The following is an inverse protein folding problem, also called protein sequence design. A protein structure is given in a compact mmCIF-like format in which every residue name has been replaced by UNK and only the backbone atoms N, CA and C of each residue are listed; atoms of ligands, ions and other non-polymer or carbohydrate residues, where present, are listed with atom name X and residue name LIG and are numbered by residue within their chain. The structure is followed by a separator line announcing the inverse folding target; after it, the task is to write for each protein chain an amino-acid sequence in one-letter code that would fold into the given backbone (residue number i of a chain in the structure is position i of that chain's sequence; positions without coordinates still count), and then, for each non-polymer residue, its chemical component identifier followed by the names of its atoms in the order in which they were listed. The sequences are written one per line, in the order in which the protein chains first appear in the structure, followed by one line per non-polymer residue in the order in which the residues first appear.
data_IF_223428298655
#
_entry.id   IF_223428298655
#
_cell.length_a   1.000
_cell.length_b   1.000
_cell.length_c   1.000
_cell.angle_alpha   90.00
_cell.angle_beta   90.00
_cell.angle_gamma   90.00
#
_symmetry.space_group_name_H-M   'P 1'
#
loop_
_entity.id
_entity.type
_entity.pdbx_description
1 polymer ?
#
# COMPACT_ATOMS: atom_id res chain seq x y z
N UNK A 1 -6.11 -10.09 -30.16
CA UNK A 1 -6.13 -8.80 -30.80
C UNK A 1 -7.72 -8.73 -30.50
N UNK A 2 -7.78 -7.76 -28.96
CA UNK A 2 -9.36 -7.66 -28.87
C UNK A 2 -9.61 -5.99 -29.77
N UNK A 3 -11.03 -6.60 -29.99
CA UNK A 3 -11.87 -5.30 -30.87
C UNK A 3 -11.45 -3.90 -30.02
N UNK A 4 -11.57 -2.78 -30.71
CA UNK A 4 -11.58 -1.84 -30.58
C UNK A 4 -13.10 -1.01 -29.73
N UNK A 5 -12.71 -0.62 -28.55
CA UNK A 5 -14.49 -0.79 -27.28
C UNK A 5 -14.91 0.97 -28.70
N UNK A 6 -15.79 0.71 -28.68
CA UNK A 6 -16.50 2.06 -29.00
C UNK A 6 -16.48 3.15 -27.95
N UNK A 7 -16.17 4.40 -29.00
CA UNK A 7 -15.59 5.75 -27.89
C UNK A 7 -16.88 6.19 -26.62
N UNK A 8 -17.70 5.36 -26.41
CA UNK A 8 -19.00 5.22 -25.34
C UNK A 8 -18.46 4.05 -24.19
N UNK A 9 -17.93 2.91 -24.95
CA UNK A 9 -17.61 2.07 -24.31
C UNK A 9 -16.14 2.63 -23.29
N UNK A 10 -15.27 3.30 -23.78
CA UNK A 10 -13.93 3.94 -23.25
C UNK A 10 -14.46 4.88 -22.12
N UNK A 11 -15.35 5.64 -22.43
CA UNK A 11 -15.98 6.23 -21.25
C UNK A 11 -16.54 5.95 -20.17
N UNK A 12 -17.55 4.69 -20.34
CA UNK A 12 -18.07 4.02 -19.26
C UNK A 12 -17.22 3.15 -18.01
N UNK A 13 -15.79 2.64 -19.26
CA UNK A 13 -14.63 2.29 -18.09
C UNK A 13 -13.86 3.32 -17.45
N UNK A 14 -13.41 4.51 -17.79
CA UNK A 14 -13.09 5.55 -17.27
C UNK A 14 -14.31 5.59 -15.89
N UNK A 15 -15.41 5.84 -16.06
CA UNK A 15 -16.12 6.04 -15.39
C UNK A 15 -16.47 5.21 -13.80
N UNK A 16 -16.76 3.24 -14.65
CA UNK A 16 -16.55 2.74 -13.95
C UNK A 16 -15.12 2.47 -12.51
N UNK A 17 -14.09 2.54 -12.96
CA UNK A 17 -12.87 2.63 -12.21
C UNK A 17 -12.73 3.74 -11.82
N UNK A 18 -12.89 5.23 -11.92
CA UNK A 18 -12.47 6.83 -11.29
C UNK A 18 -13.89 6.73 -10.11
N UNK A 19 -14.74 6.62 -10.02
CA UNK A 19 -16.13 6.77 -9.14
C UNK A 19 -15.69 6.19 -7.78
N UNK A 20 -15.28 4.57 -8.09
CA UNK A 20 -15.49 3.97 -6.82
C UNK A 20 -13.93 4.36 -5.94
N UNK A 21 -13.30 4.84 -6.46
CA UNK A 21 -11.84 5.71 -5.92
C UNK A 21 -12.28 7.20 -5.41
N UNK A 22 -12.97 7.92 -6.10
CA UNK A 22 -13.33 8.90 -5.54
C UNK A 22 -14.50 8.53 -4.16
N UNK A 23 -15.44 7.81 -4.50
CA UNK A 23 -16.35 7.46 -3.20
C UNK A 23 -15.27 6.88 -2.27
N UNK A 24 -14.50 6.26 -2.16
CA UNK A 24 -13.49 5.64 -1.24
C UNK A 24 -12.72 6.31 -0.58
N UNK A 25 -11.98 7.47 -1.38
CA UNK A 25 -11.48 8.56 -0.76
C UNK A 25 -12.32 9.55 0.22
N UNK A 26 -13.57 9.42 -0.69
CA UNK A 26 -14.44 10.66 -0.02
C UNK A 26 -15.06 10.51 1.34
N UNK A 27 -14.99 8.52 1.66
CA UNK A 27 -15.82 7.89 2.38
C UNK A 27 -14.38 8.61 3.86
N UNK A 28 -12.90 7.54 3.46
CA UNK A 28 -12.49 8.35 4.10
C UNK A 28 -11.57 9.45 4.73
N UNK A 29 -12.41 10.28 3.92
CA UNK A 29 -12.10 11.93 4.57
C UNK A 29 -12.92 12.36 5.42
N UNK A 30 -14.65 11.60 5.39
CA UNK A 30 -15.76 11.86 5.80
C UNK A 30 -15.06 11.42 7.34
N UNK A 31 -14.85 10.05 7.17
CA UNK A 31 -14.31 9.51 8.83
C UNK A 31 -13.67 10.30 9.92
N UNK A 32 -12.63 11.13 8.97
CA UNK A 32 -11.57 11.51 9.81
C UNK A 32 -12.47 13.14 9.76
N UNK A 33 -12.64 13.62 8.93
CA UNK A 33 -13.45 15.21 9.45
C UNK A 33 -14.43 15.45 9.80
N UNK A 34 -15.48 14.52 9.66
CA UNK A 34 -16.96 14.86 10.08
C UNK A 34 -17.09 13.79 11.98
N UNK A 35 -16.65 12.67 11.45
CA UNK A 35 -16.37 11.61 12.63
C UNK A 35 -15.44 11.78 13.76
N UNK A 36 -14.53 12.41 13.37
CA UNK A 36 -13.51 12.23 14.37
C UNK A 36 -12.39 11.24 14.12
N UNK A 37 -12.52 10.07 13.41
CA UNK A 37 -12.37 8.62 13.80
C UNK A 37 -10.78 9.04 13.81
N UNK A 38 -10.68 8.41 14.90
CA UNK A 38 -8.55 8.90 14.99
C UNK A 38 -8.14 7.94 14.41
N UNK A 39 -6.71 8.40 13.28
CA UNK A 39 -6.02 7.73 12.51
C UNK A 39 -5.52 7.04 12.56
N UNK A 40 -5.55 5.81 12.51
CA UNK A 40 -4.81 4.17 13.09
C UNK A 40 -3.10 4.49 13.28
N UNK A 41 -3.12 4.86 14.53
CA UNK A 41 -1.63 4.59 14.99
C UNK A 41 -0.89 3.26 14.67
N UNK A 42 0.02 4.19 14.42
CA UNK A 42 1.31 3.24 14.13
C UNK A 42 1.92 3.39 15.39
N UNK A 43 1.58 1.69 16.14
CA UNK A 43 1.77 1.84 17.81
C UNK A 43 4.07 1.86 17.23
N UNK A 44 4.11 3.24 18.08
CA UNK A 44 5.42 3.24 17.69
C UNK A 44 6.16 2.08 18.35
N UNK A 45 5.28 1.54 19.93
CA UNK A 45 5.88 -0.16 19.64
C UNK A 45 6.23 -1.49 18.92
N UNK A 46 5.32 -1.11 17.95
CA UNK A 46 5.51 -2.24 17.20
C UNK A 46 6.69 -2.08 16.25
N UNK A 47 8.11 -2.67 17.25
CA UNK A 47 9.23 -2.66 16.69
C UNK A 47 9.62 -3.24 15.91
N UNK A 48 10.42 -2.58 14.95
CA UNK A 48 11.20 -2.86 13.87
C UNK A 48 11.46 -4.41 14.32
N UNK A 49 11.11 -5.41 13.97
CA UNK A 49 11.60 -6.55 14.35
C UNK A 49 13.13 -6.68 13.63
N UNK A 50 14.33 -6.40 14.35
CA UNK A 50 15.32 -6.65 13.36
C UNK A 50 15.71 -7.82 12.51
N UNK A 51 15.96 -7.84 11.77
CA UNK A 51 16.17 -9.15 10.70
C UNK A 51 17.51 -9.82 11.50
N UNK A 52 17.08 -11.10 11.78
CA UNK A 52 17.59 -11.99 12.54
C UNK A 52 19.14 -11.42 11.33
N UNK A 53 20.03 -10.95 12.07
CA UNK A 53 21.58 -10.89 11.69
C UNK A 53 22.25 -12.19 11.06
N UNK A 54 22.24 -12.69 9.87
CA UNK A 54 22.91 -13.86 9.45
C UNK A 54 23.75 -14.02 10.41
N UNK A 55 24.18 -15.43 11.18
CA UNK A 55 25.29 -15.63 12.26
C UNK A 55 26.11 -16.22 11.06
N UNK A 56 26.35 -16.13 9.92
CA UNK A 56 27.49 -16.30 8.95
C UNK A 56 28.42 -15.65 8.20
N UNK A 57 28.35 -14.29 9.21
CA UNK A 57 29.17 -13.21 8.34
C UNK A 57 30.70 -13.30 8.99
N UNK A 58 30.87 -14.26 9.87
CA UNK A 58 31.89 -14.22 11.07
C UNK A 58 33.10 -14.99 10.58
N UNK A 59 32.83 -16.60 9.75
CA UNK A 59 34.05 -17.24 9.75
C UNK A 59 35.29 -17.21 9.08
N UNK A 60 34.75 -16.48 7.70
CA UNK A 60 35.44 -16.50 6.63
C UNK A 60 37.03 -15.48 7.10
N UNK A 61 37.27 -14.70 8.12
CA UNK A 61 38.62 -14.54 8.07
C UNK A 61 39.92 -15.13 9.10
N UNK A 62 39.19 -16.78 9.47
CA UNK A 62 40.41 -16.94 10.12
C UNK A 62 41.14 -18.12 9.59
N UNK A 63 40.74 -18.77 8.59
CA UNK A 63 41.20 -19.95 7.85
C UNK A 63 42.62 -19.34 6.74
N UNK A 64 43.37 -18.05 6.97
CA UNK A 64 44.90 -18.09 6.28
C UNK A 64 45.42 -17.18 7.46
N UNK A 65 46.27 -18.27 7.87
CA UNK A 65 47.57 -18.24 8.67
C UNK A 65 48.45 -19.49 8.86
#
# INVERSE_FOLDING_TARGET
MGSPLSPQARRWRTIIVTVPIIAATSLVLYKRLVLGEPRRTLNPDQKIIPLPRSHNDVEDHSKSQ
#
